data_IF_033705713597
#
_entry.id   IF_033705713597
#
_cell.length_a   1.000
_cell.length_b   1.000
_cell.length_c   1.000
_cell.angle_alpha   90.00
_cell.angle_beta   90.00
_cell.angle_gamma   90.00
#
_symmetry.space_group_name_H-M   'P 1'
#
loop_
_entity.id
_entity.type
_entity.pdbx_description
1 polymer ?
#
# COMPACT_ATOMS: atom_id res chain seq x y z
N UNK A 1 -0.68 -19.78 7.83
CA UNK A 1 -0.31 -18.77 8.84
C UNK A 1 0.96 -19.68 8.89
N UNK A 2 2.53 -19.01 8.88
CA UNK A 2 3.90 -19.93 8.96
C UNK A 2 4.15 -19.45 10.13
N UNK A 3 4.93 -20.30 10.97
CA UNK A 3 6.08 -20.27 12.16
C UNK A 3 6.39 -19.13 12.03
N UNK A 4 7.51 -18.51 11.18
CA UNK A 4 8.25 -17.35 11.20
C UNK A 4 7.24 -16.14 11.89
N UNK A 5 6.08 -16.17 10.64
CA UNK A 5 5.36 -14.93 10.89
C UNK A 5 4.46 -15.10 12.56
N UNK A 6 4.11 -16.13 12.99
CA UNK A 6 4.08 -16.23 14.30
C UNK A 6 4.86 -15.55 15.12
N UNK A 7 6.38 -16.38 15.34
CA UNK A 7 7.22 -15.37 16.40
C UNK A 7 7.27 -13.91 16.16
N UNK A 8 6.99 -13.67 14.89
CA UNK A 8 7.15 -12.17 14.27
C UNK A 8 6.32 -11.26 14.94
N UNK A 9 5.07 -12.28 15.10
CA UNK A 9 4.05 -11.21 15.67
C UNK A 9 3.85 -11.29 17.12
N UNK A 10 4.16 -12.20 17.83
CA UNK A 10 5.00 -12.37 18.89
C UNK A 10 5.75 -11.50 19.40
N UNK A 11 6.72 -11.21 19.02
CA UNK A 11 8.07 -10.14 19.12
C UNK A 11 7.37 -8.69 19.30
N UNK A 12 6.04 -8.88 18.17
CA UNK A 12 5.62 -7.10 17.95
C UNK A 12 4.45 -7.24 18.46
N UNK A 13 3.79 -8.00 19.47
CA UNK A 13 3.32 -8.38 20.80
C UNK A 13 3.96 -7.82 22.19
N UNK A 14 4.84 -7.91 21.99
CA UNK A 14 6.15 -7.76 23.02
C UNK A 14 6.15 -6.48 22.95
N UNK A 15 6.50 -5.88 22.19
CA UNK A 15 6.82 -4.48 22.08
C UNK A 15 5.83 -3.36 22.09
N UNK A 16 4.60 -4.00 21.47
CA UNK A 16 2.98 -3.10 21.87
C UNK A 16 2.35 -3.14 23.07
N UNK A 17 2.66 -4.55 23.97
CA UNK A 17 2.26 -4.35 25.47
C UNK A 17 3.73 -4.12 26.41
N UNK A 18 4.34 -3.38 25.68
CA UNK A 18 6.09 -2.88 26.66
C UNK A 18 5.77 -4.07 27.92
N UNK A 19 6.14 -5.02 27.68
CA UNK A 19 6.60 -6.13 27.98
C UNK A 19 8.30 -6.39 28.12
N UNK A 20 8.53 -5.95 29.58
CA UNK A 20 10.28 -6.11 29.70
C UNK A 20 10.35 -7.70 29.27
N UNK A 21 11.72 -7.75 28.96
CA UNK A 21 11.70 -9.59 29.20
C UNK A 21 11.64 -10.77 30.22
N UNK A 22 11.70 -10.12 31.65
CA UNK A 22 11.53 -11.31 32.64
C UNK A 22 10.14 -11.02 32.17
N UNK A 23 8.94 -10.43 32.37
CA UNK A 23 7.86 -10.35 32.44
C UNK A 23 7.10 -11.43 30.85
N UNK A 24 8.03 -10.74 29.84
CA UNK A 24 7.89 -11.54 28.83
C UNK A 24 7.68 -12.99 28.84
N UNK A 25 9.63 -13.33 29.57
CA UNK A 25 9.86 -14.82 29.71
C UNK A 25 8.88 -15.47 30.42
N UNK A 26 8.07 -15.13 31.55
CA UNK A 26 7.46 -15.52 32.55
C UNK A 26 5.77 -15.45 32.43
N UNK A 27 5.23 -14.86 30.81
CA UNK A 27 3.97 -15.01 30.30
C UNK A 27 4.19 -16.14 29.34
N UNK A 28 5.45 -16.74 28.35
CA UNK A 28 5.70 -17.69 27.76
C UNK A 28 5.29 -18.50 28.75
N UNK A 29 6.24 -19.29 29.71
CA UNK A 29 6.49 -20.06 30.50
C UNK A 29 5.10 -20.16 31.16
N UNK A 30 4.03 -19.33 31.42
CA UNK A 30 2.53 -19.62 32.14
C UNK A 30 1.59 -20.19 31.01
N UNK A 31 1.58 -19.73 29.67
CA UNK A 31 1.18 -20.11 28.25
C UNK A 31 1.78 -21.81 27.95
N UNK A 32 3.26 -21.96 27.96
CA UNK A 32 3.92 -22.76 27.32
C UNK A 32 3.91 -24.03 28.24
N UNK A 33 3.77 -23.84 29.77
CA UNK A 33 4.21 -25.27 30.84
C UNK A 33 5.62 -24.46 30.77
N UNK A 34 6.45 -23.79 31.00
CA UNK A 34 8.12 -23.94 31.50
C UNK A 34 8.81 -23.29 30.69
N UNK A 35 8.02 -23.01 29.08
CA UNK A 35 9.03 -22.66 28.12
C UNK A 35 8.94 -20.65 27.69
N UNK A 36 10.29 -20.36 28.05
CA UNK A 36 10.53 -19.17 28.12
C UNK A 36 11.12 -18.20 26.82
N UNK A 37 11.20 -19.43 25.60
CA UNK A 37 11.43 -18.60 24.33
C UNK A 37 10.45 -19.49 23.25
N UNK A 38 10.23 -18.29 21.74
CA UNK A 38 9.39 -19.21 20.56
C UNK A 38 10.31 -19.84 19.94
N UNK A 39 11.78 -20.02 20.19
CA UNK A 39 12.54 -21.09 19.44
C UNK A 39 11.78 -22.27 19.75
N UNK A 40 11.56 -22.76 20.94
CA UNK A 40 11.36 -23.83 22.00
C UNK A 40 10.13 -24.04 21.59
N UNK A 41 9.26 -23.56 20.78
CA UNK A 41 7.32 -23.60 20.61
C UNK A 41 7.72 -24.21 19.59
N UNK A 42 6.00 -25.48 20.02
CA UNK A 42 5.24 -25.80 18.02
C UNK A 42 4.50 -24.74 18.07
N UNK A 43 3.90 -24.84 16.94
CA UNK A 43 3.13 -23.89 16.28
C UNK A 43 1.93 -23.95 17.02
N UNK A 44 1.24 -24.89 17.80
CA UNK A 44 0.42 -24.61 18.76
C UNK A 44 0.55 -23.74 19.36
N UNK A 45 1.71 -23.90 20.33
CA UNK A 45 2.18 -23.27 21.61
C UNK A 45 1.92 -21.83 20.98
N UNK A 46 2.55 -21.79 19.65
CA UNK A 46 2.90 -19.66 19.69
C UNK A 46 1.63 -19.51 19.17
N UNK A 47 0.59 -20.39 18.66
CA UNK A 47 -0.63 -19.94 18.35
C UNK A 47 -1.79 -19.42 19.66
N UNK A 48 -1.36 -20.34 20.52
CA UNK A 48 -2.17 -20.17 21.87
C UNK A 48 -1.19 -18.90 22.47
N UNK A 49 -0.25 -18.56 22.41
CA UNK A 49 0.85 -17.03 23.17
C UNK A 49 0.20 -15.89 22.59
N UNK A 50 0.18 -16.10 21.23
CA UNK A 50 0.00 -14.58 20.50
C UNK A 50 -2.03 -14.49 21.22
N UNK A 51 -2.85 -15.69 20.92
CA UNK A 51 -4.11 -15.36 21.77
C UNK A 51 -4.12 -15.31 22.91
N UNK A 52 -3.06 -15.62 23.85
CA UNK A 52 -2.92 -14.78 25.07
C UNK A 52 -2.85 -13.22 25.20
N UNK A 53 -1.70 -12.84 24.18
CA UNK A 53 -1.38 -11.71 24.01
C UNK A 53 -2.39 -10.83 23.33
N UNK A 54 -3.31 -11.49 22.41
CA UNK A 54 -4.66 -10.67 21.35
C UNK A 54 -5.45 -10.50 23.24
N UNK A 55 -5.92 -11.17 23.66
CA UNK A 55 -6.61 -11.38 25.35
C UNK A 55 -5.94 -9.88 26.28
N UNK A 56 -4.90 -9.94 26.05
CA UNK A 56 -4.18 -8.60 27.11
C UNK A 56 -4.31 -7.40 26.24
N UNK A 57 -4.87 -7.50 24.83
CA UNK A 57 -4.84 -6.07 24.28
C UNK A 57 -3.97 -5.95 22.81
N UNK A 58 -3.29 -7.18 22.57
CA UNK A 58 -2.78 -6.83 21.51
C UNK A 58 -3.65 -6.93 20.01
N UNK A 59 -3.35 -5.91 19.47
CA UNK A 59 -4.46 -5.68 17.86
C UNK A 59 -3.52 -5.40 16.78
N UNK A 60 -3.11 -6.73 15.77
CA UNK A 60 -3.13 -6.90 14.82
C UNK A 60 -3.78 -6.04 13.71
N UNK A 61 -3.26 -4.68 13.69
CA UNK A 61 -3.25 -4.22 12.87
C UNK A 61 -2.83 -4.57 11.46
N UNK A 62 -3.63 -5.06 10.37
CA UNK A 62 -3.05 -4.87 9.09
C UNK A 62 -3.20 -3.71 8.39
N UNK A 63 -2.19 -3.71 7.82
CA UNK A 63 -2.32 -2.40 6.93
C UNK A 63 -3.30 -2.58 5.71
N UNK A 64 -3.99 -1.67 5.85
CA UNK A 64 -5.48 -1.57 4.48
C UNK A 64 -4.62 -2.10 3.34
N UNK A 65 -4.79 -3.42 2.98
CA UNK A 65 -4.17 -3.66 1.49
C UNK A 65 -5.28 -2.39 0.87
N UNK A 66 -4.59 -2.05 -0.33
CA UNK A 66 -4.73 -0.97 -1.26
C UNK A 66 -5.71 -2.35 -2.01
N UNK A 67 -6.50 -3.15 -1.69
CA UNK A 67 -7.40 -3.86 -2.28
C UNK A 67 -8.76 -2.99 -3.04
N UNK A 68 -8.30 -2.56 -4.43
CA UNK A 68 -9.11 -1.79 -5.12
C UNK A 68 -8.76 -0.54 -6.04
N UNK A 69 -7.05 -0.12 -5.24
CA UNK A 69 -6.47 1.15 -6.11
C UNK A 69 -6.16 0.33 -7.43
N UNK A 70 -7.25 0.79 -8.78
CA UNK A 70 -6.37 0.31 -9.94
C UNK A 70 -5.46 1.06 -10.60
N UNK A 71 -4.62 0.36 -10.60
CA UNK A 71 -3.12 1.31 -11.23
C UNK A 71 -3.57 2.31 -11.95
N UNK A 72 -3.41 4.02 -11.72
CA UNK A 72 -3.45 4.82 -12.59
C UNK A 72 -3.46 4.75 -14.15
N UNK A 73 -4.30 5.18 -14.74
CA UNK A 73 -4.10 4.67 -16.04
C UNK A 73 -2.86 5.91 -17.01
N UNK A 74 -2.37 5.23 -17.90
CA UNK A 74 -1.50 6.07 -18.71
C UNK A 74 -1.43 7.69 -18.40
N UNK A 75 -3.14 7.54 -19.23
CA UNK A 75 -3.67 8.81 -19.36
C UNK A 75 -3.90 9.79 -18.07
N UNK A 76 -3.77 9.62 -16.99
CA UNK A 76 -4.38 9.77 -15.70
C UNK A 76 -2.62 10.67 -15.26
N UNK A 77 -1.63 9.88 -15.39
CA UNK A 77 -0.77 9.86 -15.08
C UNK A 77 0.22 11.04 -15.65
N UNK A 78 -0.46 10.67 -16.94
CA UNK A 78 0.30 12.33 -18.02
C UNK A 78 -0.32 13.61 -17.28
N UNK A 79 -1.55 13.48 -17.11
CA UNK A 79 -2.20 14.50 -15.95
C UNK A 79 -1.94 15.08 -14.86
N UNK A 80 -1.69 13.96 -13.87
CA UNK A 80 -1.03 14.18 -12.79
C UNK A 80 0.13 14.55 -12.93
N UNK A 81 1.16 14.73 -13.81
CA UNK A 81 2.59 15.18 -14.08
C UNK A 81 2.14 16.91 -14.57
N UNK A 82 1.41 16.93 -15.69
CA UNK A 82 0.55 17.98 -15.96
C UNK A 82 0.22 19.08 -15.27
N UNK A 83 -0.52 18.55 -13.89
CA UNK A 83 -0.87 19.41 -12.98
C UNK A 83 -0.18 19.53 -11.86
N UNK A 84 1.47 18.69 -12.14
CA UNK A 84 2.51 19.26 -10.98
C UNK A 84 3.40 20.09 -11.83
N UNK A 85 3.49 20.19 -12.70
CA UNK A 85 3.84 21.28 -14.25
C UNK A 85 3.14 22.45 -13.80
N UNK A 86 2.05 22.96 -13.84
CA UNK A 86 0.84 23.80 -13.00
C UNK A 86 0.69 24.51 -11.95
N UNK A 87 1.21 23.59 -11.11
CA UNK A 87 1.14 23.86 -9.34
C UNK A 87 2.76 25.14 -9.51
N UNK A 88 4.15 24.04 -10.00
CA UNK A 88 5.43 24.54 -10.12
C UNK A 88 5.79 25.61 -10.97
N UNK A 89 4.37 26.16 -11.65
CA UNK A 89 4.40 27.41 -12.44
C UNK A 89 5.40 27.09 -13.86
N UNK A 90 5.24 25.83 -14.56
CA UNK A 90 5.61 25.69 -15.55
C UNK A 90 4.71 25.98 -16.88
N UNK A 91 3.91 25.42 -16.58
CA UNK A 91 2.68 25.86 -17.43
C UNK A 91 1.19 26.65 -16.79
N UNK A 92 0.85 27.03 -17.57
CA UNK A 92 -0.23 28.32 -17.28
C UNK A 92 -1.58 27.71 -16.63
N UNK A 93 -1.94 26.71 -17.15
CA UNK A 93 -3.30 26.13 -16.19
C UNK A 93 -3.12 24.17 -16.93
N UNK A 94 -4.07 23.84 -15.50
CA UNK A 94 -3.60 22.48 -15.68
C UNK A 94 -4.77 21.23 -15.60
N UNK A 95 -5.27 21.92 -16.51
CA UNK A 95 -6.89 21.51 -17.17
C UNK A 95 -6.61 20.24 -18.27
N UNK A 96 -7.27 19.55 -18.05
CA UNK A 96 -7.10 18.17 -19.42
C UNK A 96 -7.42 18.96 -21.04
N UNK A 97 -8.09 20.35 -21.12
CA UNK A 97 -8.30 20.57 -22.39
C UNK A 97 -6.72 21.77 -23.07
N UNK A 98 -5.96 22.25 -21.59
CA UNK A 98 -4.95 22.59 -22.03
C UNK A 98 -3.55 22.07 -22.44
N UNK A 99 -3.60 20.32 -22.16
CA UNK A 99 -2.90 19.60 -22.00
C UNK A 99 -2.94 18.82 -23.30
N UNK A 100 -4.55 18.53 -23.72
CA UNK A 100 -4.62 18.37 -25.23
C UNK A 100 -4.12 19.14 -26.33
N UNK A 101 -4.42 20.80 -26.05
CA UNK A 101 -3.72 21.29 -26.79
C UNK A 101 -2.45 21.59 -27.12
N UNK A 102 -1.99 21.76 -25.82
CA UNK A 102 -0.43 21.35 -25.83
C UNK A 102 -0.28 20.33 -26.72
N UNK A 103 -0.87 18.84 -26.33
CA UNK A 103 -0.28 17.51 -26.91
C UNK A 103 -0.22 17.35 -28.52
N UNK A 104 -1.51 17.95 -29.36
CA UNK A 104 -1.52 18.72 -30.52
C UNK A 104 -1.26 19.26 -31.02
N UNK A 105 -0.69 20.81 -30.83
CA UNK A 105 0.39 21.52 -31.09
C UNK A 105 2.17 20.95 -31.26
N UNK A 106 1.98 20.31 -30.41
CA UNK A 106 3.55 19.62 -30.31
C UNK A 106 3.50 17.95 -31.35
N UNK A 107 2.37 17.46 -31.37
CA UNK A 107 2.75 16.09 -32.07
C UNK A 107 2.18 16.92 -33.63
N UNK A 108 1.63 17.80 -33.74
CA UNK A 108 1.25 17.73 -34.69
C UNK A 108 2.63 18.31 -35.95
N UNK A 109 3.50 19.11 -35.12
CA UNK A 109 4.87 19.29 -35.78
C UNK A 109 6.26 18.32 -35.66
N UNK A 110 5.50 16.97 -34.88
CA UNK A 110 6.51 15.91 -35.51
C UNK A 110 6.04 15.10 -36.54
N UNK A 111 4.51 14.93 -36.76
CA UNK A 111 4.14 14.09 -37.40
C UNK A 111 3.93 14.79 -39.53
N UNK A 112 4.93 15.86 -39.67
CA UNK A 112 5.05 16.78 -40.85
C UNK A 112 3.62 17.13 -41.48
N UNK A 113 3.03 17.73 -40.62
CA UNK A 113 1.62 18.90 -40.60
C UNK A 113 0.43 17.81 -41.21
N UNK A 114 0.15 16.87 -40.52
CA UNK A 114 -0.96 16.09 -40.67
C UNK A 114 -1.71 16.04 -39.35
N UNK A 115 -2.56 17.28 -39.17
CA UNK A 115 -3.30 17.64 -38.49
C UNK A 115 -4.66 17.17 -39.78
N UNK A 116 -4.96 16.17 -40.21
CA UNK A 116 -6.11 15.81 -40.77
C UNK A 116 -7.04 15.61 -39.74
N UNK A 117 -8.36 16.00 -39.64
CA UNK A 117 -9.58 16.02 -38.89
C UNK A 117 -10.03 14.51 -38.23
N UNK A 118 -10.81 14.66 -37.27
CA UNK A 118 -11.24 13.99 -36.93
C UNK A 118 -12.89 14.12 -36.31
N UNK A 119 -12.97 14.82 -37.57
CA UNK A 119 -14.74 15.61 -37.61
C UNK A 119 -14.98 15.15 -38.77
N UNK A 120 -15.34 13.96 -38.96
CA UNK A 120 -15.98 13.30 -40.66
C UNK A 120 -16.05 11.84 -40.42
N UNK A 121 -16.63 11.29 -39.30
CA UNK A 121 -17.75 9.81 -40.00
C UNK A 121 -18.23 9.53 -38.64
N UNK A 122 -19.83 9.70 -39.11
CA UNK A 122 -21.00 10.05 -38.40
C UNK A 122 -21.42 8.04 -38.43
N UNK A 123 -22.35 7.91 -37.25
CA UNK A 123 -23.37 6.79 -37.58
C UNK A 123 -23.59 6.38 -35.97
N UNK A 124 -24.93 6.83 -35.79
CA UNK A 124 -26.39 6.07 -35.42
C UNK A 124 -26.06 5.46 -34.17
N UNK A 125 -26.63 5.55 -33.34
CA UNK A 125 -27.49 4.32 -32.27
C UNK A 125 -28.32 5.23 -31.03
#
# INVERSE_FOLDING_TARGET
MNRSTLIKLIHLAQRQLQLDDETYRAALGKVCRTKTSCRDMTVPELVRVLEAFKKKGFKVRSKPALRGVKPASPVAKILSIWQTMHRQGFVQSGDEVALNAWIRRTTAKENGGLGGGAAGLAQSG
#
